data_IF_244055715223
#
_entry.id   IF_244055715223
#
_cell.length_a   1.000
_cell.length_b   1.000
_cell.length_c   1.000
_cell.angle_alpha   90.00
_cell.angle_beta   90.00
_cell.angle_gamma   90.00
#
_symmetry.space_group_name_H-M   'P 1'
#
loop_
_entity.id
_entity.type
_entity.pdbx_description
1 polymer ?
#
# COMPACT_ATOMS: atom_id res chain seq x y z
N UNK A 1 9.54 43.25 5.93
CA UNK A 1 10.72 42.61 5.15
C UNK A 1 10.61 41.07 5.44
N UNK A 2 10.05 40.77 4.14
CA UNK A 2 9.82 39.26 3.87
C UNK A 2 11.08 38.35 3.58
N UNK A 3 11.40 37.87 4.41
CA UNK A 3 12.11 36.86 4.78
C UNK A 3 11.94 35.76 3.77
N UNK A 4 12.54 35.71 2.13
CA UNK A 4 12.66 34.65 1.04
C UNK A 4 12.97 33.55 1.72
N UNK A 5 12.57 32.61 2.68
CA UNK A 5 13.07 31.57 2.97
C UNK A 5 13.57 30.77 1.41
N UNK A 6 15.04 30.68 1.64
CA UNK A 6 15.67 30.49 0.47
C UNK A 6 14.91 28.50 0.32
N UNK A 7 14.70 28.37 -0.55
CA UNK A 7 14.09 26.60 -0.86
C UNK A 7 15.55 25.80 -0.75
N UNK A 8 15.41 24.82 -0.13
CA UNK A 8 16.52 24.18 0.10
C UNK A 8 16.85 23.26 -1.12
N UNK A 9 17.30 23.72 -1.95
CA UNK A 9 17.27 22.91 -3.65
C UNK A 9 18.16 21.71 -3.22
N UNK A 10 17.43 20.47 -3.93
CA UNK A 10 18.06 18.90 -3.46
C UNK A 10 18.96 18.82 -3.66
N UNK A 11 20.44 18.84 -2.90
CA UNK A 11 21.30 19.08 -3.59
C UNK A 11 22.07 17.66 -4.64
N UNK A 12 22.97 18.26 -5.41
CA UNK A 12 23.03 17.30 -6.35
C UNK A 12 24.03 16.33 -6.66
N UNK A 13 24.62 16.52 -5.63
CA UNK A 13 25.61 15.30 -5.13
C UNK A 13 25.44 14.50 -3.50
N UNK A 14 25.57 13.39 -3.45
CA UNK A 14 25.14 12.67 -2.57
C UNK A 14 25.97 12.63 -1.70
N UNK A 15 25.35 13.03 0.00
CA UNK A 15 26.32 12.75 0.90
C UNK A 15 26.86 11.48 1.47
N UNK A 16 26.55 10.57 0.78
CA UNK A 16 26.35 8.78 1.22
C UNK A 16 27.97 8.66 0.31
N UNK A 17 28.85 7.49 0.80
CA UNK A 17 30.10 6.86 0.71
C UNK A 17 30.09 5.92 0.01
N UNK A 18 31.48 5.42 -1.60
CA UNK A 18 31.28 4.22 -2.00
C UNK A 18 30.25 4.67 -2.97
N UNK A 19 30.23 3.05 -3.58
CA UNK A 19 29.35 3.15 -5.01
C UNK A 19 28.17 3.63 -4.50
N UNK A 20 27.26 3.48 -4.07
CA UNK A 20 26.02 4.05 -3.71
C UNK A 20 26.07 5.42 -3.62
N UNK A 21 26.80 6.30 -2.94
CA UNK A 21 26.63 7.46 -3.41
C UNK A 21 27.10 7.92 -5.01
N UNK A 22 27.85 7.51 -5.67
CA UNK A 22 28.30 7.66 -6.98
C UNK A 22 26.79 6.93 -7.74
N UNK A 23 26.26 6.02 -7.46
CA UNK A 23 25.00 5.84 -7.90
C UNK A 23 23.75 7.33 -7.98
N UNK A 24 23.23 7.42 -6.22
CA UNK A 24 22.63 9.05 -6.44
C UNK A 24 23.20 9.82 -6.81
N UNK A 25 24.27 10.19 -6.70
CA UNK A 25 25.02 11.76 -7.60
C UNK A 25 24.61 11.33 -9.17
N UNK A 26 24.56 10.43 -9.60
CA UNK A 26 24.28 9.97 -10.95
C UNK A 26 22.76 10.15 -11.17
N UNK A 27 21.67 9.55 -10.27
CA UNK A 27 20.73 9.44 -10.38
C UNK A 27 19.80 11.21 -9.99
N UNK A 28 20.69 11.42 -9.32
CA UNK A 28 20.10 13.26 -9.46
C UNK A 28 20.73 14.08 -10.23
N UNK A 29 21.47 14.01 -10.96
CA UNK A 29 22.34 14.25 -12.38
C UNK A 29 21.27 14.28 -13.31
N UNK A 30 21.15 12.79 -13.38
CA UNK A 30 20.45 12.69 -15.07
C UNK A 30 19.06 11.80 -14.86
N UNK A 31 18.66 12.34 -13.57
CA UNK A 31 16.97 12.37 -13.50
C UNK A 31 16.15 11.06 -14.09
N UNK A 32 15.78 11.86 -15.36
CA UNK A 32 14.88 11.08 -15.71
C UNK A 32 15.14 9.80 -16.89
N UNK A 33 17.12 10.07 -17.39
CA UNK A 33 17.20 9.27 -18.35
C UNK A 33 17.45 7.81 -17.41
N UNK A 34 18.49 8.07 -15.87
CA UNK A 34 18.92 6.91 -14.76
C UNK A 34 17.59 6.47 -14.18
N UNK A 35 15.82 7.35 -14.08
CA UNK A 35 15.19 6.76 -13.30
C UNK A 35 14.42 5.76 -14.58
N UNK A 36 14.31 5.85 -16.24
CA UNK A 36 14.07 5.07 -17.16
C UNK A 36 14.69 4.08 -17.36
N UNK A 37 15.91 3.84 -17.22
CA UNK A 37 16.73 3.07 -17.26
C UNK A 37 16.40 1.95 -15.92
N UNK A 38 15.76 2.22 -14.59
CA UNK A 38 16.08 1.66 -13.51
C UNK A 38 14.57 0.89 -13.70
N UNK A 39 13.19 1.89 -14.04
CA UNK A 39 11.88 1.29 -14.21
C UNK A 39 12.27 0.29 -15.23
N UNK A 40 12.52 0.26 -16.13
CA UNK A 40 12.68 -0.82 -17.58
C UNK A 40 12.69 -2.42 -16.69
N UNK A 41 14.03 -2.66 -16.17
CA UNK A 41 14.40 -3.73 -15.57
C UNK A 41 13.00 -4.20 -14.50
N UNK A 42 12.36 -3.29 -13.80
CA UNK A 42 11.63 -3.69 -12.85
C UNK A 42 10.00 -3.61 -13.68
N UNK A 43 9.69 -3.40 -14.35
CA UNK A 43 8.63 -4.01 -15.66
C UNK A 43 8.85 -5.38 -16.57
N UNK A 44 9.94 -5.76 -16.47
CA UNK A 44 10.49 -6.47 -16.74
C UNK A 44 9.95 -8.00 -15.83
N UNK A 45 10.65 -7.46 -14.70
CA UNK A 45 10.33 -8.78 -13.59
C UNK A 45 9.18 -8.35 -12.80
N UNK A 46 8.57 -7.43 -13.20
CA UNK A 46 6.89 -7.28 -12.94
C UNK A 46 6.25 -8.13 -13.54
N UNK A 47 6.50 -8.39 -14.68
CA UNK A 47 5.70 -9.12 -15.74
C UNK A 47 6.33 -10.45 -15.74
N UNK A 48 7.44 -10.77 -15.26
CA UNK A 48 7.72 -12.54 -15.00
C UNK A 48 6.69 -13.11 -14.24
N UNK A 49 6.92 -11.83 -12.77
CA UNK A 49 6.06 -12.45 -11.28
C UNK A 49 4.74 -12.10 -11.94
N UNK A 50 3.84 -11.52 -12.30
CA UNK A 50 2.62 -11.59 -12.56
C UNK A 50 2.45 -12.64 -13.79
N UNK A 51 3.14 -12.94 -14.69
CA UNK A 51 2.56 -14.03 -15.02
C UNK A 51 2.84 -15.28 -14.81
N UNK A 52 4.11 -15.56 -13.65
CA UNK A 52 4.06 -16.65 -12.60
C UNK A 52 2.60 -17.23 -12.14
N UNK A 53 1.98 -16.29 -11.60
CA UNK A 53 0.57 -16.32 -11.32
C UNK A 53 -0.74 -16.14 -11.96
N UNK A 54 -0.45 -16.07 -12.98
CA UNK A 54 -1.47 -16.19 -14.22
C UNK A 54 -1.09 -17.37 -14.39
N UNK A 55 -0.58 -18.07 -14.85
CA UNK A 55 0.20 -19.24 -15.69
C UNK A 55 -0.82 -20.94 -14.96
N UNK A 56 -1.59 -20.88 -13.32
CA UNK A 56 -1.82 -21.91 -13.03
C UNK A 56 -3.59 -21.59 -13.08
N UNK A 57 -4.28 -20.32 -13.71
CA UNK A 57 -5.30 -20.04 -14.21
C UNK A 57 -5.32 -20.00 -15.65
N UNK A 58 -4.77 -20.10 -16.26
CA UNK A 58 -4.37 -19.97 -17.94
C UNK A 58 -4.30 -21.51 -18.26
N UNK A 59 -3.78 -22.62 -17.02
CA UNK A 59 -3.57 -24.18 -17.14
C UNK A 59 -4.82 -24.91 -16.91
N UNK A 60 -6.05 -24.06 -15.80
CA UNK A 60 -7.40 -24.47 -15.85
C UNK A 60 -7.95 -24.04 -16.71
N UNK A 61 -8.06 -23.29 -17.60
CA UNK A 61 -8.88 -22.63 -18.36
C UNK A 61 -8.35 -23.42 -19.50
N UNK A 62 -7.45 -23.36 -20.07
CA UNK A 62 -6.89 -24.28 -21.53
C UNK A 62 -7.60 -26.18 -20.81
N UNK A 63 -7.51 -27.01 -19.66
CA UNK A 63 -7.98 -28.21 -19.38
C UNK A 63 -9.35 -28.22 -20.11
N UNK A 64 -10.30 -26.97 -19.27
CA UNK A 64 -11.49 -27.03 -19.05
C UNK A 64 -12.06 -27.10 -20.84
N UNK A 65 -11.48 -26.42 -21.43
CA UNK A 65 -11.62 -26.55 -22.60
C UNK A 65 -11.27 -27.27 -23.86
N UNK A 66 -10.43 -28.06 -23.38
CA UNK A 66 -9.76 -29.34 -23.92
C UNK A 66 -11.22 -30.49 -23.81
N UNK A 67 -11.39 -30.40 -22.23
CA UNK A 67 -12.39 -31.93 -21.66
C UNK A 67 -13.62 -31.49 -22.31
N UNK A 68 -13.80 -29.84 -22.42
CA UNK A 68 -15.63 -29.48 -23.18
C UNK A 68 -15.74 -29.78 -24.47
N UNK A 69 -14.66 -29.96 -25.14
CA UNK A 69 -14.61 -29.44 -27.02
C UNK A 69 -15.63 -30.26 -27.62
N UNK A 70 -16.09 -31.89 -27.23
CA UNK A 70 -17.26 -32.51 -27.76
C UNK A 70 -18.32 -32.33 -26.68
N UNK A 71 -18.49 -31.52 -25.87
CA UNK A 71 -20.00 -31.47 -25.53
C UNK A 71 -21.24 -30.57 -25.99
N UNK A 72 -22.08 -30.67 -25.81
CA UNK A 72 -23.55 -30.04 -25.83
C UNK A 72 -22.26 -28.05 -26.36
N UNK A 73 -23.47 -27.51 -27.44
CA UNK A 73 -22.50 -26.15 -27.08
C UNK A 73 -22.95 -25.07 -25.94
N UNK A 74 -23.73 -25.42 -25.24
CA UNK A 74 -24.47 -24.30 -24.11
C UNK A 74 -23.56 -25.15 -23.26
N UNK A 75 -23.22 -26.19 -23.06
CA UNK A 75 -22.28 -26.81 -21.68
C UNK A 75 -20.91 -26.48 -21.98
N UNK A 76 -20.36 -26.82 -23.56
CA UNK A 76 -19.12 -26.20 -23.50
C UNK A 76 -18.87 -24.59 -23.11
N UNK A 77 -19.70 -23.40 -23.93
CA UNK A 77 -19.77 -22.09 -23.67
C UNK A 77 -19.71 -21.74 -21.91
N UNK A 78 -20.72 -22.54 -20.91
CA UNK A 78 -21.12 -22.16 -19.77
C UNK A 78 -19.75 -22.55 -18.93
N UNK A 79 -18.92 -23.61 -19.36
CA UNK A 79 -17.63 -24.32 -18.58
C UNK A 79 -16.91 -23.48 -19.21
N UNK A 80 -16.51 -22.99 -20.07
CA UNK A 80 -15.49 -22.20 -20.20
C UNK A 80 -15.45 -20.25 -19.71
N UNK A 81 -16.94 -19.85 -19.96
CA UNK A 81 -17.26 -18.94 -18.90
C UNK A 81 -16.74 -19.50 -17.82
N UNK A 82 -17.18 -19.95 -16.74
CA UNK A 82 -17.12 -20.57 -15.25
C UNK A 82 -15.52 -20.42 -15.09
N UNK A 83 -14.70 -21.25 -16.25
CA UNK A 83 -13.04 -21.97 -16.38
C UNK A 83 -12.10 -20.37 -15.90
N UNK A 84 -12.79 -19.34 -16.90
CA UNK A 84 -12.26 -18.05 -17.25
C UNK A 84 -11.96 -17.16 -15.94
N UNK A 85 -13.53 -17.49 -15.26
CA UNK A 85 -14.10 -16.67 -14.05
C UNK A 85 -13.19 -17.49 -12.94
N UNK A 86 -12.74 -18.67 -12.76
CA UNK A 86 -11.88 -19.40 -11.89
C UNK A 86 -10.95 -18.78 -11.95
N UNK A 87 -10.10 -18.67 -13.34
CA UNK A 87 -8.82 -18.58 -13.87
C UNK A 87 -8.44 -17.44 -13.23
N UNK A 88 -9.05 -15.85 -13.39
CA UNK A 88 -9.18 -14.58 -12.50
C UNK A 88 -9.04 -15.00 -11.14
N UNK A 89 -9.98 -15.58 -10.35
CA UNK A 89 -9.57 -15.57 -8.98
C UNK A 89 -8.19 -16.41 -8.69
N UNK A 90 -8.36 -17.56 -9.10
CA UNK A 90 -7.20 -18.15 -8.88
C UNK A 90 -5.95 -16.88 -9.40
N UNK A 91 -5.77 -16.44 -10.05
CA UNK A 91 -4.58 -15.39 -10.87
C UNK A 91 -4.35 -14.62 -9.35
N UNK A 92 -5.52 -13.91 -9.27
CA UNK A 92 -5.50 -13.52 -7.88
C UNK A 92 -5.14 -14.01 -6.75
N UNK A 93 -5.47 -15.41 -6.35
CA UNK A 93 -5.03 -16.00 -4.64
C UNK A 93 -3.57 -16.17 -5.32
N UNK A 94 -3.25 -16.31 -6.32
CA UNK A 94 -1.38 -16.68 -6.09
C UNK A 94 -0.63 -15.20 -6.59
N UNK A 95 -1.10 -14.03 -6.90
CA UNK A 95 -0.72 -12.95 -6.44
C UNK A 95 -0.86 -12.48 -4.90
N UNK A 96 -1.50 -12.76 -3.88
CA UNK A 96 -1.36 -13.03 -2.93
C UNK A 96 -0.15 -13.24 -2.12
N UNK A 97 0.62 -14.33 -2.73
CA UNK A 97 1.78 -14.92 -2.46
C UNK A 97 2.86 -14.21 -3.41
N UNK A 98 2.79 -14.53 -4.51
CA UNK A 98 4.02 -14.26 -5.05
C UNK A 98 4.56 -12.72 -5.24
N UNK A 99 3.73 -11.74 -5.29
CA UNK A 99 3.78 -10.35 -5.22
C UNK A 99 4.67 -9.51 -3.94
N UNK A 100 4.45 -10.52 -2.72
CA UNK A 100 5.10 -10.99 -1.20
C UNK A 100 6.42 -10.85 -1.23
N UNK A 101 6.24 -12.15 -2.06
CA UNK A 101 7.90 -12.84 -2.02
C UNK A 101 8.54 -11.64 -3.33
N UNK A 102 8.12 -11.19 -4.02
CA UNK A 102 9.07 -11.12 -5.35
C UNK A 102 8.99 -9.52 -4.72
N UNK A 103 8.35 -8.55 -3.84
CA UNK A 103 9.04 -7.54 -2.85
C UNK A 103 10.01 -7.73 -1.79
N UNK A 104 10.06 -9.25 -1.23
CA UNK A 104 10.96 -9.60 -0.49
C UNK A 104 12.09 -9.65 -1.30
N UNK A 105 12.36 -10.10 -2.48
CA UNK A 105 13.64 -10.71 -3.20
C UNK A 105 13.88 -9.34 -3.54
N UNK A 106 13.44 -8.53 -3.83
CA UNK A 106 13.60 -7.15 -5.05
C UNK A 106 14.07 -6.02 -3.61
N UNK A 107 13.65 -6.36 -2.62
CA UNK A 107 14.57 -5.20 -1.15
C UNK A 107 15.40 -6.25 -0.68
N UNK A 108 15.72 -7.28 -0.82
CA UNK A 108 16.81 -8.28 -0.17
C UNK A 108 16.42 -8.08 1.10
N UNK A 109 15.33 -8.65 1.37
CA UNK A 109 14.79 -8.63 3.02
C UNK A 109 14.79 -8.00 3.84
N UNK A 110 15.08 -6.69 2.91
CA UNK A 110 14.69 -5.53 4.25
C UNK A 110 13.32 -4.45 3.71
N UNK A 111 13.07 -4.13 5.30
CA UNK A 111 11.57 -3.02 5.19
C UNK A 111 11.70 -2.18 4.76
N UNK A 112 10.62 -1.25 4.29
CA UNK A 112 10.68 0.30 4.25
C UNK A 112 10.86 0.57 6.32
N UNK A 113 11.89 1.79 6.31
CA UNK A 113 11.93 2.46 7.86
C UNK A 113 11.38 3.92 7.68
N UNK A 114 11.18 4.67 8.90
CA UNK A 114 11.20 5.97 8.85
C UNK A 114 12.15 6.75 8.14
N UNK A 115 11.76 7.71 6.91
CA UNK A 115 13.20 8.14 6.59
C UNK A 115 12.50 9.49 6.04
N UNK A 116 13.79 10.46 5.38
CA UNK A 116 13.11 11.91 4.67
C UNK A 116 14.43 12.26 3.66
N UNK A 117 13.98 12.08 3.09
CA UNK A 117 15.13 12.31 1.54
C UNK A 117 14.74 12.81 0.04
N UNK A 118 15.16 13.00 -0.91
CA UNK A 118 15.36 13.22 -1.92
C UNK A 118 14.30 11.86 -2.93
N UNK A 119 13.25 12.25 -3.75
CA UNK A 119 13.15 11.60 -4.62
C UNK A 119 13.42 10.70 -5.21
N UNK A 120 15.29 10.82 -5.56
CA UNK A 120 16.08 10.59 -6.27
C UNK A 120 17.18 9.86 -5.42
N UNK A 121 17.20 9.00 -4.89
CA UNK A 121 17.55 8.11 -3.94
C UNK A 121 17.82 6.61 -3.92
N UNK A 122 18.99 5.84 -3.23
CA UNK A 122 18.94 4.18 -3.03
C UNK A 122 17.20 3.86 -2.30
N UNK A 123 16.75 4.87 -0.83
CA UNK A 123 15.51 4.33 -0.16
C UNK A 123 14.25 5.16 -1.24
N UNK A 124 14.25 6.18 -1.98
CA UNK A 124 13.15 6.36 -2.36
C UNK A 124 12.61 5.21 -3.21
N UNK A 125 13.61 4.45 -4.23
CA UNK A 125 13.56 3.62 -5.10
C UNK A 125 13.46 1.99 -4.36
N UNK A 126 13.83 2.24 -3.22
CA UNK A 126 12.89 1.00 -2.04
C UNK A 126 11.63 0.69 -2.06
N UNK A 127 11.38 2.26 -1.72
CA UNK A 127 9.60 2.70 -1.48
C UNK A 127 9.10 2.50 -2.97
N UNK A 128 9.34 3.10 -3.95
CA UNK A 128 8.74 2.87 -5.37
C UNK A 128 8.74 1.16 -5.62
N UNK A 129 9.26 0.39 -5.79
CA UNK A 129 9.45 -1.00 -5.97
C UNK A 129 8.39 -1.61 -4.89
N UNK A 130 8.24 -0.84 -3.18
CA UNK A 130 6.99 -1.36 -2.21
C UNK A 130 5.62 -1.60 -2.99
N UNK A 131 6.08 0.10 -2.88
CA UNK A 131 4.40 0.36 -3.26
C UNK A 131 3.54 0.20 -4.54
N UNK A 132 5.19 -0.04 -5.94
CA UNK A 132 4.90 -0.46 -7.16
C UNK A 132 3.92 -2.04 -6.97
N UNK A 133 4.65 -3.12 -6.45
CA UNK A 133 4.34 -4.31 -6.02
C UNK A 133 2.94 -4.28 -5.45
N UNK A 134 2.48 -3.74 -4.41
CA UNK A 134 1.47 -2.95 -3.65
C UNK A 134 0.22 -3.32 -4.43
N UNK A 135 0.35 -1.88 -5.22
CA UNK A 135 -0.08 -1.57 -6.27
C UNK A 135 -0.60 -2.41 -7.07
N UNK A 136 -0.31 -3.21 -7.84
CA UNK A 136 -0.35 -4.53 -8.67
C UNK A 136 -1.58 -5.27 -8.17
N UNK A 137 -1.68 -5.17 -7.24
CA UNK A 137 -2.65 -6.59 -6.43
C UNK A 137 -3.69 -5.62 -6.05
N UNK A 138 -3.49 -4.12 -5.53
CA UNK A 138 -4.72 -3.17 -5.06
C UNK A 138 -5.89 -2.45 -6.19
N UNK A 139 -4.81 -2.43 -7.47
CA UNK A 139 -5.87 -2.19 -8.68
C UNK A 139 -5.97 -2.94 -9.36
N UNK A 140 -5.94 -4.37 -9.27
CA UNK A 140 -6.50 -5.44 -9.88
C UNK A 140 -7.59 -5.95 -9.34
N UNK A 141 -7.39 -6.97 -8.41
CA UNK A 141 -7.99 -7.99 -7.51
C UNK A 141 -8.20 -7.79 -6.23
N UNK A 142 -7.61 -6.99 -5.50
CA UNK A 142 -7.85 -7.11 -3.98
C UNK A 142 -9.01 -6.72 -3.52
N UNK A 143 -9.45 -5.67 -4.16
CA UNK A 143 -10.77 -5.47 -4.21
C UNK A 143 -12.18 -6.38 -4.06
N UNK A 144 -12.23 -7.43 -5.04
CA UNK A 144 -12.51 -8.43 -4.74
C UNK A 144 -12.40 -9.39 -3.50
N UNK A 145 -11.56 -9.45 -3.11
CA UNK A 145 -11.15 -10.23 -1.92
C UNK A 145 -11.43 -9.22 -0.40
N UNK A 146 -11.91 -7.64 -0.26
CA UNK A 146 -11.74 -7.29 0.01
C UNK A 146 -13.86 -7.31 1.03
N UNK A 147 -14.27 -6.83 1.79
CA UNK A 147 -13.16 -7.93 3.26
C UNK A 147 -13.28 -8.74 3.47
N UNK A 148 -11.83 -9.52 3.38
CA UNK A 148 -11.95 -11.13 3.65
C UNK A 148 -10.35 -11.28 4.63
N UNK A 149 -10.11 -12.41 4.93
CA UNK A 149 -9.04 -12.87 5.52
C UNK A 149 -7.88 -12.92 4.74
N UNK A 150 -8.09 -13.07 3.03
CA UNK A 150 -6.83 -12.99 2.00
C UNK A 150 -6.54 -11.73 2.16
N UNK A 151 -7.31 -10.72 1.87
CA UNK A 151 -6.59 -9.03 2.01
C UNK A 151 -5.71 -8.88 3.08
N UNK A 152 -6.34 -9.18 4.65
CA UNK A 152 -5.31 -8.72 5.40
C UNK A 152 -4.11 -9.69 5.35
N UNK A 153 -3.91 -10.80 4.70
CA UNK A 153 -2.90 -11.72 4.54
C UNK A 153 -2.49 -10.76 4.10
N UNK A 154 -2.81 -10.90 2.55
CA UNK A 154 -1.63 -9.89 1.44
C UNK A 154 -0.95 -8.76 2.18
N UNK A 155 -1.52 -7.95 3.20
CA UNK A 155 -1.23 -6.77 3.49
C UNK A 155 0.20 -6.95 4.79
N UNK A 156 -0.21 -8.30 5.59
CA UNK A 156 0.69 -8.82 6.55
C UNK A 156 1.38 -9.51 5.58
N UNK A 157 1.30 -10.01 5.12
CA UNK A 157 2.82 -10.67 3.86
C UNK A 157 3.57 -9.76 3.17
N UNK A 158 3.27 -8.10 3.15
CA UNK A 158 3.84 -7.28 2.54
C UNK A 158 4.58 -6.51 3.93
N UNK A 159 4.33 -6.81 5.20
CA UNK A 159 4.89 -6.77 6.43
C UNK A 159 3.94 -5.54 7.00
N UNK A 160 2.33 -5.02 7.01
CA UNK A 160 2.09 -4.80 7.73
C UNK A 160 2.15 -5.55 9.06
N UNK A 161 1.32 -4.69 9.90
CA UNK A 161 0.99 -5.32 11.85
C UNK A 161 -0.60 -5.29 11.98
N UNK A 162 -0.99 -6.10 11.91
CA UNK A 162 -2.27 -6.03 12.12
C UNK A 162 -3.16 -7.15 13.04
N UNK A 163 -3.49 -6.58 14.92
CA UNK A 163 -3.78 -7.28 15.35
C UNK A 163 -5.04 -8.56 15.23
N UNK A 164 -5.66 -9.00 16.32
CA UNK A 164 -6.13 -9.83 15.99
C UNK A 164 -7.82 -9.52 16.25
N UNK A 165 -8.65 -9.83 15.18
CA UNK A 165 -10.17 -9.02 15.54
C UNK A 165 -10.37 -8.03 14.44
N UNK A 166 -9.08 -7.79 14.15
CA UNK A 166 -9.41 -6.01 13.29
C UNK A 166 -10.00 -6.46 12.15
N UNK A 167 -11.07 -5.78 11.36
CA UNK A 167 -11.68 -5.91 10.74
C UNK A 167 -11.19 -4.59 9.38
N UNK A 168 -11.32 -4.76 8.09
CA UNK A 168 -10.22 -3.77 7.38
C UNK A 168 -10.92 -4.43 5.92
N UNK A 169 -12.39 -3.06 5.76
CA UNK A 169 -13.00 -2.88 4.66
C UNK A 169 -12.50 -1.83 3.69
N UNK A 170 -11.38 -1.72 3.58
CA UNK A 170 -10.37 -1.07 2.23
C UNK A 170 -9.29 -1.63 1.86
N UNK A 171 -9.13 -1.08 0.54
CA UNK A 171 -7.91 -1.76 -0.15
C UNK A 171 -6.76 -0.15 -0.26
N UNK A 172 -7.23 0.56 0.22
CA UNK A 172 -6.69 2.26 -0.29
C UNK A 172 -5.54 2.66 0.62
N UNK A 173 -4.58 1.31 1.57
CA UNK A 173 -3.23 1.51 1.87
C UNK A 173 -1.96 1.09 1.36
N UNK A 174 -1.21 2.31 1.51
CA UNK A 174 0.37 2.09 1.01
C UNK A 174 1.10 2.13 1.97
N UNK A 175 2.25 1.69 1.54
CA UNK A 175 3.43 1.61 2.31
C UNK A 175 3.19 0.61 3.85
N UNK A 176 2.41 -0.44 3.34
CA UNK A 176 1.93 -1.70 4.55
C UNK A 176 2.88 -2.12 5.48
N UNK A 177 4.58 -2.05 5.44
CA UNK A 177 5.14 -1.90 6.31
C UNK A 177 5.71 -0.96 7.01
N UNK A 178 5.19 0.15 6.71
CA UNK A 178 5.17 0.88 7.72
C UNK A 178 3.82 1.39 8.47
N UNK A 179 2.66 -0.06 7.93
CA UNK A 179 1.54 0.56 8.95
C UNK A 179 1.59 -0.45 10.13
N UNK A 180 0.89 -0.36 11.61
CA UNK A 180 0.78 -0.95 12.87
C UNK A 180 -0.50 -0.32 12.95
N UNK A 181 -1.12 -1.67 12.69
CA UNK A 181 -3.11 -1.66 13.50
C UNK A 181 -3.27 -2.76 14.69
N UNK A 182 -3.59 -2.46 15.80
CA UNK A 182 -3.86 -2.71 16.90
C UNK A 182 -4.70 -4.16 16.58
N UNK A 183 -5.23 -4.66 17.75
CA UNK A 183 -6.12 -5.70 18.05
C UNK A 183 -7.85 -5.20 17.85
N UNK A 184 -9.21 -5.94 17.54
CA UNK A 184 -10.27 -5.03 17.41
C UNK A 184 -10.26 -4.05 17.24
N UNK A 185 -9.55 -3.49 15.70
CA UNK A 185 -9.60 -2.39 15.21
C UNK A 185 -10.52 -2.23 14.07
N UNK A 186 -11.42 -1.55 13.65
CA UNK A 186 -12.64 -1.50 12.53
C UNK A 186 -11.97 -0.36 11.66
N UNK A 187 -11.91 -0.90 10.50
CA UNK A 187 -11.69 0.26 9.32
C UNK A 187 -12.54 0.30 8.67
N UNK A 188 -13.31 1.37 8.12
CA UNK A 188 -14.40 1.60 7.46
C UNK A 188 -14.09 1.82 5.99
N UNK A 189 -15.27 1.73 5.28
CA UNK A 189 -15.21 1.76 4.08
C UNK A 189 -14.21 2.56 3.14
N UNK A 190 -13.82 2.48 1.97
CA UNK A 190 -12.70 3.86 1.07
C UNK A 190 -12.01 4.64 2.07
N UNK A 191 -11.67 4.33 3.45
CA UNK A 191 -10.72 4.88 4.53
C UNK A 191 -9.40 4.59 3.68
N UNK A 192 -8.42 5.94 3.48
CA UNK A 192 -7.36 5.76 2.65
C UNK A 192 -6.13 5.94 4.05
N UNK A 193 -5.38 5.16 4.05
CA UNK A 193 -3.80 5.04 4.64
C UNK A 193 -2.62 5.32 4.18
N UNK A 194 -1.64 5.87 4.18
CA UNK A 194 -0.68 6.30 3.34
C UNK A 194 0.23 6.93 4.72
N UNK A 195 1.65 5.76 4.94
CA UNK A 195 2.49 6.11 5.84
C UNK A 195 3.08 7.26 5.11
N UNK A 196 3.76 7.76 4.19
CA UNK A 196 4.45 8.59 3.55
C UNK A 196 3.43 10.03 3.24
N UNK A 197 4.73 11.09 2.75
CA UNK A 197 4.05 12.53 2.26
C UNK A 197 4.99 13.35 1.66
N UNK A 198 4.81 13.87 0.71
CA UNK A 198 5.67 15.23 0.01
C UNK A 198 6.06 16.21 1.05
N UNK A 199 7.13 16.97 0.77
CA UNK A 199 7.45 17.92 2.07
C UNK A 199 8.67 18.78 1.49
N UNK A 200 8.47 19.93 1.26
CA UNK A 200 9.68 20.77 0.36
C UNK A 200 10.05 20.06 -0.76
N UNK A 201 9.53 19.14 -1.54
CA UNK A 201 10.55 18.71 -2.62
C UNK A 201 11.16 17.18 -1.69
N UNK A 202 10.91 17.01 -0.65
CA UNK A 202 11.73 15.88 -0.24
C UNK A 202 10.56 14.65 0.23
N UNK A 203 11.04 13.47 0.16
CA UNK A 203 9.87 12.14 0.06
C UNK A 203 10.00 12.06 1.75
N UNK A 204 9.04 11.64 2.41
CA UNK A 204 8.96 11.29 3.72
C UNK A 204 8.13 10.31 4.02
N UNK A 205 8.78 9.30 4.75
CA UNK A 205 8.60 8.33 5.01
C UNK A 205 8.18 7.91 6.71
N UNK A 206 6.92 8.23 6.79
CA UNK A 206 6.38 8.12 8.58
C UNK A 206 5.77 6.94 8.76
N UNK A 207 5.84 5.94 9.66
CA UNK A 207 5.33 5.35 10.23
C UNK A 207 3.83 5.14 10.86
N UNK A 208 2.14 4.91 10.14
CA UNK A 208 1.20 5.52 10.91
C UNK A 208 0.89 3.85 11.89
N UNK A 209 0.15 4.38 12.80
CA UNK A 209 0.39 3.70 14.01
C UNK A 209 -1.60 3.85 14.38
N UNK A 210 -2.10 3.04 14.22
CA UNK A 210 -3.29 2.63 15.15
C UNK A 210 -3.63 1.57 15.95
N UNK A 211 -3.94 2.25 17.22
CA UNK A 211 -3.92 1.51 18.86
C UNK A 211 -5.15 0.76 18.51
N UNK A 212 -5.04 -0.70 19.82
CA UNK A 212 -6.20 -1.63 19.79
C UNK A 212 -8.03 -0.88 20.44
N UNK A 213 -8.85 -1.53 19.33
CA UNK A 213 -10.26 -0.90 19.73
C UNK A 213 -10.63 0.38 19.01
N UNK A 214 -9.58 1.24 17.98
CA UNK A 214 -10.03 2.35 17.53
C UNK A 214 -10.78 1.49 16.03
N UNK A 215 -11.75 2.98 16.23
CA UNK A 215 -12.19 3.04 15.32
C UNK A 215 -12.60 4.18 14.06
N UNK A 216 -12.25 3.72 12.46
CA UNK A 216 -12.07 4.69 11.57
C UNK A 216 -12.87 4.56 10.78
N UNK A 217 -13.93 5.81 10.88
CA UNK A 217 -15.09 6.05 10.17
C UNK A 217 -15.20 5.79 8.74
N UNK A 218 -15.89 5.58 7.59
CA UNK A 218 -15.99 5.62 6.32
C UNK A 218 -15.22 6.67 5.13
N UNK A 219 -14.26 6.49 4.46
CA UNK A 219 -13.80 7.81 4.26
C UNK A 219 -12.78 8.67 4.40
N UNK A 220 -12.39 8.22 5.40
CA UNK A 220 -11.60 8.89 6.16
C UNK A 220 -9.48 8.70 5.72
N UNK A 221 -9.25 9.61 5.55
CA UNK A 221 -7.86 9.77 5.11
C UNK A 221 -6.50 10.08 6.52
N UNK A 222 -5.79 8.91 6.66
CA UNK A 222 -4.56 9.26 7.25
C UNK A 222 -3.89 9.33 6.87
N UNK A 223 -2.98 10.32 7.19
CA UNK A 223 -0.92 10.52 6.21
C UNK A 223 -0.35 9.75 7.20
N UNK A 224 1.27 9.78 6.84
CA UNK A 224 2.03 9.37 7.39
C UNK A 224 2.92 10.40 8.61
N UNK A 225 2.72 9.29 10.10
CA UNK A 225 3.06 9.54 11.63
C UNK A 225 1.89 10.20 12.07
N UNK A 226 0.89 9.79 11.49
CA UNK A 226 -0.40 9.38 12.29
C UNK A 226 -0.03 8.16 13.70
N UNK A 227 -0.63 8.54 14.65
CA UNK A 227 -1.04 8.05 15.75
C UNK A 227 -2.01 7.48 16.10
N UNK A 228 -2.96 6.81 15.98
CA UNK A 228 -4.96 6.55 16.57
C UNK A 228 -4.72 6.02 17.79
N UNK A 229 -4.56 6.55 18.81
CA UNK A 229 -4.73 5.94 20.29
C UNK A 229 -5.58 5.37 20.51
N UNK A 230 -5.77 4.28 21.29
CA UNK A 230 -6.25 2.81 22.08
C UNK A 230 -8.39 3.57 22.02
N UNK A 231 -9.13 2.65 21.68
CA UNK A 231 -10.36 2.92 21.51
C UNK A 231 -10.75 4.50 20.89
N UNK A 232 -9.95 5.24 20.41
CA UNK A 232 -10.25 6.54 19.72
C UNK A 232 -11.14 6.25 18.75
N UNK A 233 -11.88 7.33 18.33
CA UNK A 233 -12.95 7.61 16.99
C UNK A 233 -12.69 8.20 16.33
N UNK A 234 -12.31 7.96 14.60
CA UNK A 234 -12.38 8.96 13.76
C UNK A 234 -14.02 9.07 12.85
N UNK A 235 -14.32 10.25 13.18
CA UNK A 235 -15.73 10.42 12.62
C UNK A 235 -15.30 10.34 10.67
N UNK A 236 -16.38 9.71 10.23
CA UNK A 236 -16.58 9.46 9.03
C UNK A 236 -15.93 10.52 8.09
N UNK A 237 -15.46 10.65 6.99
CA UNK A 237 -15.02 11.81 5.74
C UNK A 237 -14.32 13.17 6.86
N UNK A 238 -13.58 12.45 7.00
CA UNK A 238 -12.35 13.19 8.19
C UNK A 238 -10.89 13.07 7.69
N UNK A 239 -9.89 14.23 7.97
CA UNK A 239 -8.90 13.79 7.16
C UNK A 239 -7.93 14.25 8.30
N UNK A 240 -6.53 13.00 9.02
CA UNK A 240 -5.86 13.19 9.67
C UNK A 240 -4.32 13.38 9.19
N UNK A 241 -3.97 14.94 9.67
CA UNK A 241 -3.19 15.26 8.75
C UNK A 241 -1.71 14.65 9.48
N UNK A 242 -0.89 15.02 8.69
CA UNK A 242 0.75 14.53 9.16
C UNK A 242 0.94 14.67 10.76
N UNK A 243 1.18 13.07 11.04
CA UNK A 243 2.03 13.67 12.59
C UNK A 243 1.12 13.81 13.54
N UNK A 244 -0.56 13.93 12.86
CA UNK A 244 -1.01 13.84 14.29
C UNK A 244 -1.21 13.05 15.58
N UNK A 245 -1.55 13.05 16.42
CA UNK A 245 -1.16 12.27 17.63
C UNK A 245 -3.09 12.60 18.10
N UNK A 246 -3.52 11.62 18.08
CA UNK A 246 -4.97 11.19 18.67
C UNK A 246 -4.90 10.47 20.05
N UNK A 247 -5.25 11.25 21.33
CA UNK A 247 -5.34 10.46 22.49
C UNK A 247 -6.45 9.47 22.86
N UNK A 248 -6.01 8.30 23.03
CA UNK A 248 -6.85 7.28 23.64
C UNK A 248 -8.47 7.69 24.40
N UNK A 249 -9.02 6.77 23.45
CA UNK A 249 -10.57 7.05 23.97
C UNK A 249 -11.36 8.59 23.41
N UNK A 250 -10.71 9.52 22.52
CA UNK A 250 -10.86 10.82 21.62
C UNK A 250 -12.13 10.46 20.58
N UNK A 251 -12.44 11.34 20.07
CA UNK A 251 -13.16 11.80 19.35
C UNK A 251 -12.36 12.48 18.19
N UNK A 252 -12.38 12.24 17.50
CA UNK A 252 -12.06 13.63 16.18
C UNK A 252 -12.87 13.07 14.87
N UNK A 253 -13.09 14.81 14.45
CA UNK A 253 -13.30 14.82 13.20
C UNK A 253 -13.35 16.10 12.04
N UNK A 254 -13.91 16.10 11.17
CA UNK A 254 -13.52 17.21 10.42
C UNK A 254 -12.23 17.46 9.52
N UNK A 255 -12.23 17.94 8.56
CA UNK A 255 -11.20 18.57 7.43
C UNK A 255 -10.16 20.40 7.75
N UNK A 256 -9.16 19.91 8.76
CA UNK A 256 -8.93 18.92 8.85
C UNK A 256 -9.28 18.53 10.59
N UNK A 257 -9.05 16.67 10.59
CA UNK A 257 -9.61 16.52 11.49
C UNK A 257 -8.85 16.78 13.39
N UNK A 258 -10.00 17.16 14.13
CA UNK A 258 -9.78 18.10 15.28
C UNK A 258 -10.47 17.10 16.18
N UNK A 259 -10.25 17.37 17.76
CA UNK A 259 -10.69 16.94 19.00
C UNK A 259 -12.00 17.37 18.66
N UNK A 260 -13.08 16.93 18.81
CA UNK A 260 -14.97 16.62 19.32
C UNK A 260 -14.70 16.70 20.39
N UNK A 261 -15.31 17.83 21.20
CA UNK A 261 -16.15 17.58 22.86
C UNK A 261 -16.77 16.85 22.80
N UNK A 262 -17.13 16.02 23.81
CA UNK A 262 -18.57 15.02 23.97
C UNK A 262 -19.64 16.75 24.31
N UNK A 263 -20.53 16.98 24.13
CA UNK A 263 -21.13 18.00 24.01
C UNK A 263 -21.66 17.51 25.51
N UNK A 264 -21.18 18.59 26.78
CA UNK A 264 -21.99 18.52 27.44
C UNK A 264 -23.49 18.02 27.44
N UNK A 265 -24.26 17.33 27.70
CA UNK A 265 -26.00 16.98 27.74
C UNK A 265 -26.08 18.55 28.94
N UNK A 266 -26.76 19.30 28.54
CA UNK A 266 -27.39 20.31 29.50
C UNK A 266 -28.53 19.43 29.64
N UNK A 267 -28.44 18.77 30.73
CA UNK A 267 -30.08 18.42 31.62
C UNK A 267 -30.95 19.22 31.79
#
# INVERSE_FOLDING_TARGET
MSSKTKRVLDPLDSKRRGVGGLLETLMRRFKTLLHIALIIPLYVVGCATIGIAIAPGLMLFRWVNINVAGANPFIAAWSSGAAFVAAIFLTGFFLVFVLPFANCVLLLGGRLHAWRGPYYSLEAIRWYIHNGITYVLRYTLLEFFTPSPIAVLFYKLMGMKIGRGSVINTTAMSDPSLISIGEKVTIGGSVTIVAHYGQSGFLVLAPVVIDDGATIGLRVSIMGGAHIGKNARIMPHSIVLPKTKVGANETWGGVPAVKIEAATQVS
#
